data_IF_874920730111
#
_entry.id   IF_874920730111
#
_cell.length_a   1.000
_cell.length_b   1.000
_cell.length_c   1.000
_cell.angle_alpha   90.00
_cell.angle_beta   90.00
_cell.angle_gamma   90.00
#
_symmetry.space_group_name_H-M   'P 1'
#
loop_
_entity.id
_entity.type
_entity.pdbx_description
1 polymer ?
#
# COMPACT_ATOMS: atom_id res chain seq x y z
N UNK A 1 -20.94 -3.84 -2.49
CA UNK A 1 -20.17 -2.22 -2.89
C UNK A 1 -21.33 -1.66 -3.64
N UNK A 2 -20.88 -0.26 -3.08
CA UNK A 2 -22.26 0.84 -3.34
C UNK A 2 -22.11 1.38 -4.82
N UNK A 3 -21.26 0.87 -6.08
CA UNK A 3 -21.13 1.65 -7.30
C UNK A 3 -20.26 0.12 -7.66
N UNK A 4 -20.43 -0.53 -8.40
CA UNK A 4 -19.60 -1.23 -9.10
C UNK A 4 -19.21 -0.49 -10.88
N UNK A 5 -17.50 0.18 -10.18
CA UNK A 5 -17.00 0.72 -10.82
C UNK A 5 -15.93 0.02 -12.29
N UNK A 6 -16.07 -1.16 -11.81
CA UNK A 6 -15.23 -2.25 -12.60
C UNK A 6 -15.96 -1.89 -14.09
N UNK A 7 -17.46 -2.12 -13.63
CA UNK A 7 -18.48 -2.16 -14.83
C UNK A 7 -19.16 -1.22 -15.35
N UNK A 8 -19.20 -0.19 -14.88
CA UNK A 8 -19.50 1.53 -15.25
C UNK A 8 -18.63 2.19 -15.79
N UNK A 9 -16.72 2.28 -14.92
CA UNK A 9 -15.90 3.29 -15.78
C UNK A 9 -14.81 2.51 -16.11
N UNK A 10 -14.60 1.23 -17.21
CA UNK A 10 -13.73 0.41 -17.33
C UNK A 10 -12.71 0.99 -17.53
N UNK A 11 -12.90 1.80 -18.27
CA UNK A 11 -11.41 2.58 -18.80
C UNK A 11 -10.29 3.55 -17.84
N UNK A 12 -11.21 3.89 -16.80
CA UNK A 12 -10.82 4.28 -15.22
C UNK A 12 -10.07 3.51 -14.98
N UNK A 13 -10.44 2.37 -14.61
CA UNK A 13 -9.81 1.10 -14.11
C UNK A 13 -8.39 0.53 -14.88
N UNK A 14 -8.89 0.75 -16.14
CA UNK A 14 -7.18 0.16 -16.87
C UNK A 14 -6.41 1.34 -16.62
N UNK A 15 -6.82 2.23 -16.69
CA UNK A 15 -5.76 3.72 -16.36
C UNK A 15 -5.07 3.29 -14.99
N UNK A 16 -5.77 3.28 -13.92
CA UNK A 16 -5.11 3.02 -12.93
C UNK A 16 -4.42 1.93 -12.97
N UNK A 17 -4.95 0.66 -13.66
CA UNK A 17 -4.19 -0.44 -13.57
C UNK A 17 -2.39 -0.50 -14.60
N UNK A 18 -2.91 0.10 -15.54
CA UNK A 18 -1.42 0.32 -15.75
C UNK A 18 -0.82 1.45 -15.08
N UNK A 19 -1.05 2.41 -14.53
CA UNK A 19 -0.11 3.24 -13.11
C UNK A 19 0.71 2.24 -12.47
N UNK A 20 -0.40 1.57 -11.87
CA UNK A 20 0.16 0.31 -11.14
C UNK A 20 1.23 -0.67 -11.33
N UNK A 21 0.53 -1.09 -12.89
CA UNK A 21 2.32 -2.31 -13.40
C UNK A 21 2.82 -1.10 -14.15
N UNK A 22 3.11 0.04 -14.15
CA UNK A 22 4.06 1.17 -14.34
C UNK A 22 5.31 1.02 -12.74
N UNK A 23 4.40 1.08 -11.53
CA UNK A 23 5.27 1.64 -10.82
C UNK A 23 5.99 0.17 -10.32
N UNK A 24 5.00 -1.29 -10.77
CA UNK A 24 6.11 -2.88 -10.19
C UNK A 24 6.76 -3.07 -11.43
N UNK A 25 7.00 -2.49 -12.57
CA UNK A 25 7.98 -2.77 -13.39
C UNK A 25 8.87 -1.74 -13.06
N UNK A 26 8.85 -1.09 -11.87
CA UNK A 26 10.35 -0.18 -11.74
C UNK A 26 11.29 -0.76 -11.42
N UNK A 27 12.19 -0.19 -11.00
CA UNK A 27 13.28 -0.84 -10.19
C UNK A 27 13.25 -1.30 -8.52
N UNK A 28 12.51 -0.62 -7.97
CA UNK A 28 11.88 -0.75 -6.36
C UNK A 28 11.77 -1.99 -6.04
N UNK A 29 11.92 -2.35 -4.82
CA UNK A 29 12.06 -3.59 -4.51
C UNK A 29 10.74 -4.39 -4.20
N UNK A 30 10.06 -5.20 -4.70
CA UNK A 30 8.65 -5.27 -4.35
C UNK A 30 8.24 -5.65 -2.80
N UNK A 31 8.78 -6.01 -2.03
CA UNK A 31 8.86 -5.86 -0.73
C UNK A 31 8.79 -4.29 -0.19
N UNK A 32 9.53 -3.71 -0.62
CA UNK A 32 9.02 -1.99 -0.06
C UNK A 32 8.35 -1.56 -0.77
N UNK A 33 7.58 -2.19 -1.78
CA UNK A 33 6.16 -0.95 -2.34
C UNK A 33 4.93 -2.23 -2.00
N UNK A 34 4.97 -2.98 -1.59
CA UNK A 34 4.11 -3.69 -0.06
C UNK A 34 3.89 -2.91 0.87
N UNK A 35 5.28 -2.72 1.74
CA UNK A 35 5.36 -2.04 2.94
C UNK A 35 4.64 -0.60 2.86
N UNK A 36 5.06 0.06 2.05
CA UNK A 36 4.01 1.32 1.32
C UNK A 36 2.97 1.40 1.01
N UNK A 37 2.28 0.22 -0.16
CA UNK A 37 0.79 0.21 -0.25
C UNK A 37 0.10 0.14 1.29
N UNK A 38 0.66 -1.00 2.10
CA UNK A 38 0.32 -1.37 2.98
C UNK A 38 -0.29 0.39 4.08
N UNK A 39 1.15 0.89 3.90
CA UNK A 39 1.06 1.77 5.37
C UNK A 39 -0.08 3.35 4.54
N UNK A 40 -0.18 3.37 3.56
CA UNK A 40 -1.08 4.26 2.52
C UNK A 40 -2.28 3.86 3.03
N UNK A 41 -2.82 2.33 2.99
CA UNK A 41 -4.02 1.74 3.13
C UNK A 41 -4.29 2.04 4.91
N UNK A 42 -3.27 1.95 5.61
CA UNK A 42 -3.42 2.29 7.16
C UNK A 42 -4.17 3.45 7.79
N UNK A 43 -3.56 4.85 7.35
CA UNK A 43 -3.97 5.83 6.90
C UNK A 43 -5.26 6.09 6.16
N UNK A 44 -5.29 5.66 5.29
CA UNK A 44 -6.80 5.54 4.53
C UNK A 44 -8.00 5.20 4.87
N UNK A 45 -7.56 3.78 6.17
CA UNK A 45 -8.72 3.02 6.58
C UNK A 45 -9.24 2.46 5.28
N UNK A 46 -8.37 1.57 4.53
CA UNK A 46 -8.40 1.01 3.50
C UNK A 46 -9.12 -0.80 4.04
N UNK A 47 -9.76 -1.25 4.57
CA UNK A 47 -9.76 -2.59 4.81
C UNK A 47 -9.74 -3.47 3.20
N UNK A 48 -10.13 -3.48 1.94
CA UNK A 48 -9.73 -4.44 1.12
C UNK A 48 -8.37 -4.03 0.66
N UNK A 49 -7.87 -2.80 0.64
CA UNK A 49 -6.34 -2.72 0.31
C UNK A 49 -5.38 -3.21 1.42
N UNK A 50 -5.87 -3.07 2.65
CA UNK A 50 -5.12 -3.91 3.40
C UNK A 50 -5.31 -5.24 3.22
N UNK A 51 -6.52 -5.53 3.34
CA UNK A 51 -6.24 -7.20 3.41
C UNK A 51 -5.58 -7.76 2.24
N UNK A 52 -5.67 -7.54 0.96
CA UNK A 52 -5.16 -7.51 -0.40
C UNK A 52 -3.52 -7.24 0.13
N UNK A 53 -3.08 -6.60 0.41
CA UNK A 53 -1.37 -6.15 0.26
C UNK A 53 -0.76 -6.90 1.38
N UNK A 54 -1.43 -7.05 2.22
CA UNK A 54 -0.87 -8.08 3.04
C UNK A 54 -1.16 -9.73 3.19
N UNK A 55 -1.62 -10.16 2.38
CA UNK A 55 -1.74 -11.41 1.79
C UNK A 55 -0.89 -11.44 0.65
N UNK A 56 -0.34 -10.54 0.05
CA UNK A 56 0.37 -10.16 -1.09
C UNK A 56 2.16 -10.25 -0.74
N UNK A 57 2.26 -9.53 0.33
CA UNK A 57 3.36 -9.50 1.16
C UNK A 57 3.51 -10.61 2.08
N UNK A 58 2.73 -11.13 2.43
CA UNK A 58 3.12 -12.61 3.25
C UNK A 58 3.61 -13.81 2.19
N UNK A 59 2.58 -13.78 1.34
CA UNK A 59 3.17 -14.47 0.31
C UNK A 59 4.40 -14.35 -1.00
N UNK A 60 5.24 -13.38 -0.40
CA UNK A 60 6.61 -12.98 -0.58
C UNK A 60 7.22 -13.27 0.25
N UNK A 61 6.99 -13.87 1.12
CA UNK A 61 7.60 -14.38 2.37
C UNK A 61 8.26 -13.47 3.01
N UNK A 62 7.14 -11.79 3.16
CA UNK A 62 7.17 -10.80 4.25
C UNK A 62 6.77 -11.35 5.77
N UNK A 63 7.61 -10.98 6.67
CA UNK A 63 7.54 -11.29 8.21
C UNK A 63 6.51 -10.65 8.82
N UNK A 64 5.46 -11.80 9.51
CA UNK A 64 4.22 -11.28 9.79
C UNK A 64 4.40 -10.02 10.75
N UNK A 65 5.36 -10.14 11.90
CA UNK A 65 5.68 -9.12 12.74
C UNK A 65 5.98 -7.68 12.26
N UNK A 66 6.45 -7.76 11.07
CA UNK A 66 6.86 -6.41 10.07
C UNK A 66 5.91 -5.90 9.67
N UNK A 67 4.70 -7.09 9.27
CA UNK A 67 3.46 -6.32 8.89
C UNK A 67 2.55 -5.33 10.19
N UNK A 68 2.40 -6.26 10.55
CA UNK A 68 2.05 -6.14 12.01
C UNK A 68 2.57 -4.90 12.54
N UNK A 69 3.29 -4.41 12.37
CA UNK A 69 3.75 -2.83 13.11
C UNK A 69 4.54 -2.05 11.97
N UNK A 70 4.08 -2.25 10.81
CA UNK A 70 4.01 -1.09 9.74
C UNK A 70 3.80 0.31 9.89
N UNK A 71 2.47 0.28 11.18
CA UNK A 71 2.03 1.95 11.97
C UNK A 71 2.91 2.52 12.49
N UNK A 72 3.90 1.20 13.53
CA UNK A 72 4.96 1.99 14.19
C UNK A 72 6.41 1.67 14.17
N UNK A 73 6.51 1.72 12.49
CA UNK A 73 7.84 1.50 11.99
C UNK A 73 8.39 2.69 12.04
N UNK A 74 8.82 3.44 13.27
CA UNK A 74 9.57 4.34 13.30
C UNK A 74 10.16 4.28 14.59
N UNK A 75 9.46 3.39 15.38
CA UNK A 75 10.07 2.63 16.60
C UNK A 75 10.80 1.27 16.58
N UNK A 76 10.46 0.62 15.20
CA UNK A 76 10.57 -0.84 15.59
C UNK A 76 12.16 -0.97 14.81
N UNK A 77 12.52 -1.87 15.18
CA UNK A 77 14.30 -1.83 14.82
C UNK A 77 14.62 -2.16 13.52
N UNK A 78 13.73 -3.24 12.79
CA UNK A 78 14.24 -4.16 12.14
C UNK A 78 13.53 -3.36 10.27
N UNK A 79 13.39 -2.08 10.40
CA UNK A 79 12.89 -1.82 8.99
C UNK A 79 14.66 -0.70 8.44
N UNK A 80 15.03 -1.09 7.67
CA UNK A 80 15.90 -0.50 6.67
C UNK A 80 15.85 1.24 6.84
N UNK A 81 17.07 1.82 6.46
CA UNK A 81 16.96 3.42 6.57
C UNK A 81 16.26 3.60 5.10
N UNK A 82 16.59 2.83 4.18
CA UNK A 82 15.64 3.07 2.62
C UNK A 82 14.53 2.65 2.89
N UNK A 83 13.75 1.48 3.40
CA UNK A 83 12.20 1.65 3.78
C UNK A 83 11.75 2.55 4.71
N UNK A 84 12.51 3.02 5.97
CA UNK A 84 11.81 4.21 6.75
C UNK A 84 11.56 5.42 5.81
N UNK A 85 12.46 5.43 4.71
CA UNK A 85 12.49 6.64 3.95
C UNK A 85 11.24 7.02 3.05
N UNK A 86 11.04 5.44 2.62
CA UNK A 86 9.67 5.36 1.94
C UNK A 86 8.57 5.23 2.63
N UNK A 87 9.27 4.84 3.90
CA UNK A 87 7.50 5.00 4.68
C UNK A 87 6.90 6.68 4.81
N UNK A 88 8.38 7.57 5.45
CA UNK A 88 8.08 8.89 5.82
C UNK A 88 7.74 9.47 4.50
N UNK A 89 8.17 9.19 3.44
CA UNK A 89 7.34 9.76 1.83
C UNK A 89 6.25 9.78 1.80
N UNK A 90 5.35 8.12 2.04
CA UNK A 90 4.25 7.49 1.99
C UNK A 90 3.41 8.30 2.87
N UNK A 91 3.86 8.65 4.06
CA UNK A 91 2.78 9.91 5.03
C UNK A 91 2.50 11.02 4.24
N UNK A 92 3.87 11.43 3.99
CA UNK A 92 3.98 12.89 3.90
C UNK A 92 3.20 13.20 2.76
N UNK A 93 2.94 12.63 1.65
CA UNK A 93 2.05 12.41 0.66
C UNK A 93 0.72 11.75 0.49
N UNK A 94 0.57 10.97 1.68
CA UNK A 94 -0.72 10.09 1.57
C UNK A 94 -1.48 12.05 2.39
N UNK A 95 -1.04 12.24 4.02
CA UNK A 95 -1.36 13.62 4.36
C UNK A 95 -1.39 14.75 4.30
N UNK A 96 -1.32 14.83 2.56
CA UNK A 96 -0.43 16.18 2.06
C UNK A 96 -1.47 17.38 3.35
N UNK A 97 -1.97 17.64 3.55
CA UNK A 97 -3.10 18.48 3.82
C UNK A 97 -2.81 18.72 5.61
N UNK A 98 -2.10 17.91 6.15
CA UNK A 98 -1.64 17.54 7.53
C UNK A 98 0.03 18.28 7.98
N UNK A 99 0.71 16.93 7.32
CA UNK A 99 2.02 16.32 7.36
C UNK A 99 2.96 17.86 5.61
N UNK A 100 1.92 17.33 5.19
CA UNK A 100 2.92 18.58 3.84
C UNK A 100 4.14 17.73 3.21
N UNK A 101 4.54 17.86 1.96
CA UNK A 101 5.61 17.41 1.66
C UNK A 101 6.91 18.17 1.97
N UNK A 102 7.37 18.35 2.70
CA UNK A 102 8.24 19.47 3.12
C UNK A 102 9.52 18.98 2.77
N UNK A 103 10.50 19.93 2.80
CA UNK A 103 12.08 19.54 2.02
C UNK A 103 12.99 18.94 2.94
N UNK A 104 12.40 18.35 4.72
CA UNK A 104 13.12 17.74 5.16
C UNK A 104 12.88 15.96 4.68
N UNK A 105 11.30 16.00 4.63
CA UNK A 105 11.02 14.84 4.29
C UNK A 105 10.93 14.58 2.65
N UNK A 106 11.45 15.64 1.76
CA UNK A 106 12.08 15.02 0.14
C UNK A 106 14.01 14.91 0.17
N UNK A 107 14.17 15.26 1.39
CA UNK A 107 15.71 14.85 1.74
C UNK A 107 16.58 13.85 2.57
N UNK A 108 15.10 13.20 3.17
CA UNK A 108 15.82 11.72 3.62
C UNK A 108 14.82 10.68 2.38
N UNK A 109 14.30 11.01 1.24
CA UNK A 109 13.84 10.03 0.37
C UNK A 109 15.11 10.45 -0.75
N UNK A 110 15.37 11.48 -0.78
CA UNK A 110 16.57 11.55 -1.77
C UNK A 110 17.93 11.17 -1.52
N UNK A 111 18.10 11.25 -0.01
CA UNK A 111 19.41 10.11 0.20
C UNK A 111 19.47 8.90 0.35
N UNK A 112 18.47 8.38 -0.13
CA UNK A 112 18.23 7.04 -0.35
C UNK A 112 17.73 6.49 -1.34
N UNK A 113 17.39 7.34 -1.99
CA UNK A 113 16.94 6.82 -3.61
C UNK A 113 17.27 7.84 -4.94
N UNK A 114 17.46 7.29 -5.69
CA UNK A 114 17.64 7.97 -7.21
C UNK A 114 16.66 8.91 -7.83
N UNK A 115 16.74 9.60 -8.59
CA UNK A 115 16.01 10.57 -9.30
C UNK A 115 14.59 9.61 -9.72
N UNK A 116 14.99 8.62 -10.44
CA UNK A 116 13.76 7.52 -11.27
C UNK A 116 13.51 6.81 -10.21
N UNK A 117 14.37 6.26 -9.01
CA UNK A 117 13.20 5.83 -7.94
C UNK A 117 12.42 6.61 -7.01
N UNK A 118 12.25 7.71 -6.55
CA UNK A 118 11.77 8.83 -6.14
C UNK A 118 10.68 8.73 -6.54
N UNK A 119 10.88 8.91 -8.18
CA UNK A 119 9.68 9.27 -9.30
C UNK A 119 8.76 8.22 -8.94
N UNK A 120 9.30 6.89 -9.16
CA UNK A 120 8.81 5.54 -8.86
C UNK A 120 7.96 5.35 -7.86
N UNK A 121 8.55 5.60 -6.81
CA UNK A 121 7.69 5.99 -5.51
C UNK A 121 6.64 6.68 -5.27
N UNK A 122 6.40 7.93 -5.64
CA UNK A 122 5.74 8.79 -6.21
C UNK A 122 4.45 8.46 -6.64
N UNK A 123 4.82 7.80 -7.82
CA UNK A 123 3.88 7.33 -8.59
C UNK A 123 3.45 6.15 -7.68
N UNK A 124 3.63 4.96 -7.02
CA UNK A 124 3.40 3.97 -6.50
C UNK A 124 2.39 4.31 -5.35
N UNK A 125 2.94 5.75 -4.61
CA UNK A 125 1.82 6.42 -3.74
C UNK A 125 0.73 6.97 -4.35
N UNK A 126 0.63 7.42 -4.97
CA UNK A 126 -0.36 8.26 -5.81
C UNK A 126 -1.40 7.43 -6.22
N UNK A 127 -0.66 5.93 -6.82
CA UNK A 127 -1.60 4.51 -7.44
C UNK A 127 -2.54 3.98 -6.19
N UNK A 128 -1.91 3.86 -5.05
CA UNK A 128 -2.29 3.60 -4.03
C UNK A 128 -3.36 3.92 -3.14
N UNK A 129 -3.05 5.58 -3.17
CA UNK A 129 -4.12 6.40 -2.47
C UNK A 129 -5.43 6.39 -3.63
N UNK A 130 -5.12 6.51 -4.51
CA UNK A 130 -6.49 6.59 -6.00
C UNK A 130 -7.17 5.16 -5.77
N UNK A 131 -6.18 3.98 -5.81
CA UNK A 131 -7.09 2.45 -5.25
C UNK A 131 -7.84 3.16 -3.81
N UNK A 132 -7.27 3.59 -2.69
CA UNK A 132 -7.61 3.74 -1.74
C UNK A 132 -9.37 4.43 -1.48
N UNK A 133 -9.11 5.13 -2.25
CA UNK A 133 -10.42 6.35 -2.72
C UNK A 133 -11.59 5.68 -3.12
N UNK A 134 -11.44 4.88 -4.57
CA UNK A 134 -12.16 4.01 -5.00
C UNK A 134 -12.72 2.93 -4.05
N UNK A 135 -11.74 2.35 -3.35
CA UNK A 135 -12.28 1.36 -2.67
C UNK A 135 -13.14 1.58 -1.03
N UNK A 136 -12.54 2.76 -0.14
CA UNK A 136 -13.29 3.10 0.81
C UNK A 136 -14.48 4.12 -0.13
N UNK A 137 -14.48 5.11 -0.75
CA UNK A 137 -15.71 5.91 -1.46
C UNK A 137 -16.90 4.79 -1.78
N UNK A 138 -16.27 3.92 -2.90
CA UNK A 138 -17.23 3.01 -3.23
C UNK A 138 -17.63 1.32 -2.20
N UNK A 139 -16.98 1.52 -1.54
CA UNK A 139 -16.89 0.04 -0.62
C UNK A 139 -17.25 -1.03 -1.28
N UNK A 140 -15.74 -0.66 -1.89
CA UNK A 140 -14.99 -2.27 -2.23
C UNK A 140 -15.22 -3.48 -1.35
N UNK A 141 -16.24 -4.85 -1.79
CA UNK A 141 -15.89 -5.91 -1.01
C UNK A 141 -15.31 -6.57 -0.84
N UNK A 142 -14.53 -6.36 0.49
CA UNK A 142 -13.46 -7.26 1.16
C UNK A 142 -13.43 -8.86 1.02
N UNK A 143 -14.59 -9.59 1.02
CA UNK A 143 -14.99 -10.69 1.07
C UNK A 143 -15.07 -11.58 -0.35
N UNK A 144 -15.06 -10.66 -1.59
CA UNK A 144 -14.57 -11.20 -2.80
C UNK A 144 -12.94 -11.63 -3.07
N UNK A 145 -12.39 -11.21 -1.90
CA UNK A 145 -10.82 -11.46 -2.20
C UNK A 145 -10.45 -13.22 -1.75
N UNK A 146 -9.86 -13.60 -3.14
CA UNK A 146 -9.53 -14.89 -3.26
C UNK A 146 -9.03 -14.87 -1.80
N UNK A 147 -9.03 -16.60 -0.55
CA UNK A 147 -8.29 -16.57 0.22
C UNK A 147 -7.98 -15.80 1.57
N UNK A 148 -9.27 -14.97 1.75
CA UNK A 148 -9.54 -14.92 2.61
C UNK A 148 -10.77 -15.48 3.28
N UNK A 149 -10.90 -16.34 3.98
CA UNK A 149 -11.90 -17.09 4.57
C UNK A 149 -11.63 -16.78 5.95
N UNK A 150 -12.48 -15.17 6.11
CA UNK A 150 -12.76 -14.96 7.29
C UNK A 150 -13.98 -15.41 8.27
N UNK A 151 -14.68 -16.17 7.65
CA UNK A 151 -15.40 -16.84 8.05
C UNK A 151 -15.78 -18.17 8.44
N UNK A 152 -14.32 -19.03 8.14
CA UNK A 152 -14.29 -20.24 8.29
C UNK A 152 -14.19 -20.40 10.14
N UNK A 153 -15.26 -20.97 10.37
CA UNK A 153 -15.09 -21.49 11.87
C UNK A 153 -13.68 -22.11 12.42
N UNK A 154 -13.19 -21.09 13.29
CA UNK A 154 -11.47 -22.03 14.24
C UNK A 154 -11.89 -23.17 14.10
N UNK A 155 -13.06 -23.42 14.81
CA UNK A 155 -13.28 -24.90 15.47
C UNK A 155 -13.42 -26.37 14.35
N UNK A 156 -13.59 -26.03 13.13
CA UNK A 156 -13.63 -26.35 12.61
C UNK A 156 -12.58 -27.24 11.59
N UNK A 157 -11.07 -26.53 11.85
CA UNK A 157 -9.70 -27.05 11.71
C UNK A 157 -9.47 -27.42 12.40
N UNK A 158 -10.01 -28.49 13.66
CA UNK A 158 -9.21 -28.81 14.22
C UNK A 158 -9.53 -30.71 14.44
N UNK A 159 -8.20 -31.17 13.81
CA UNK A 159 -8.63 -32.08 13.79
C UNK A 159 -6.65 -32.71 13.39
#
# INVERSE_FOLDING_TARGET
MRVDYHKQFPAGVQAMASLERAARASTLEPGLLELVRIRASQINGCTYCLAMHNRDARARGEHATRLDTVAAWREAPFFTARERAALAWCEALTELPRAGATDEAFAAVDAAFSPEEIAALTFAIVAINGWNRLAVGLRSDVMSLDGLDLLADPAATGQ
#
